data_IF_666729884231
#
_entry.id   IF_666729884231
#
_cell.length_a   1.000
_cell.length_b   1.000
_cell.length_c   1.000
_cell.angle_alpha   90.00
_cell.angle_beta   90.00
_cell.angle_gamma   90.00
#
_symmetry.space_group_name_H-M   'P 1'
#
loop_
_entity.id
_entity.type
_entity.pdbx_description
1 polymer ?
#
# COMPACT_ATOMS: atom_id res chain seq x y z
N UNK A 1 -25.29 -3.44 19.48
CA UNK A 1 -25.13 -4.93 19.06
C UNK A 1 -23.78 -4.89 18.03
N UNK A 2 -22.59 -4.73 19.08
CA UNK A 2 -21.41 -4.92 17.56
C UNK A 2 -21.40 -6.34 17.33
N UNK A 3 -21.35 -6.35 15.85
CA UNK A 3 -21.20 -7.67 15.31
C UNK A 3 -19.88 -8.46 15.87
N UNK A 4 -20.48 -9.87 16.32
CA UNK A 4 -19.07 -10.42 16.63
C UNK A 4 -18.65 -10.71 15.83
N UNK A 5 -17.15 -10.45 15.28
CA UNK A 5 -16.40 -11.05 13.98
C UNK A 5 -15.93 -12.07 14.24
N UNK A 6 -15.79 -12.95 13.78
CA UNK A 6 -15.10 -14.24 13.70
C UNK A 6 -13.95 -14.97 12.50
N UNK A 7 -13.02 -15.32 12.87
CA UNK A 7 -11.76 -15.71 11.35
C UNK A 7 -13.16 -16.34 10.61
N UNK A 8 -12.05 -16.33 9.44
CA UNK A 8 -12.76 -17.00 8.03
C UNK A 8 -12.60 -18.76 8.65
N UNK A 9 -13.66 -19.31 7.83
CA UNK A 9 -13.64 -21.11 7.93
C UNK A 9 -12.05 -21.98 7.83
N UNK A 10 -11.85 -22.49 8.73
CA UNK A 10 -10.44 -23.31 8.94
C UNK A 10 -9.65 -22.42 9.88
N UNK A 11 -9.60 -21.29 9.94
CA UNK A 11 -8.50 -20.26 11.02
C UNK A 11 -9.15 -20.73 12.55
N UNK A 12 -8.37 -21.10 13.35
CA UNK A 12 -8.60 -20.90 14.89
C UNK A 12 -7.98 -19.83 14.86
N UNK A 13 -9.23 -19.24 16.43
CA UNK A 13 -9.23 -17.86 16.78
C UNK A 13 -8.22 -18.21 17.97
N UNK A 14 -7.08 -18.37 17.76
CA UNK A 14 -5.76 -18.01 18.59
C UNK A 14 -6.53 -16.13 19.50
N UNK A 15 -5.96 -16.17 21.13
CA UNK A 15 -6.48 -14.81 21.64
C UNK A 15 -5.07 -14.22 21.09
N UNK A 16 -3.72 -14.42 19.98
CA UNK A 16 -2.78 -13.72 19.58
C UNK A 16 -3.33 -13.46 18.35
N UNK A 17 -3.95 -13.90 17.78
CA UNK A 17 -4.39 -13.73 15.94
C UNK A 17 -5.90 -12.75 16.71
N UNK A 18 -6.32 -12.23 18.02
CA UNK A 18 -7.23 -11.82 17.88
C UNK A 18 -6.99 -10.46 18.60
N UNK A 19 -5.77 -10.65 19.33
CA UNK A 19 -5.25 -9.22 19.76
C UNK A 19 -4.49 -8.33 18.47
N UNK A 20 -4.04 -9.19 18.04
CA UNK A 20 -3.33 -8.38 16.43
C UNK A 20 -4.85 -7.70 15.26
N UNK A 21 -5.87 -8.40 15.08
CA UNK A 21 -6.93 -8.46 14.53
C UNK A 21 -7.41 -7.19 15.07
N UNK A 22 -7.89 -6.89 16.30
CA UNK A 22 -8.98 -6.14 16.96
C UNK A 22 -8.20 -4.74 17.43
N UNK A 23 -6.57 -4.95 17.13
CA UNK A 23 -6.39 -3.77 17.82
C UNK A 23 -5.98 -2.46 17.04
N UNK A 24 -6.83 -1.31 17.46
CA UNK A 24 -6.85 -0.18 15.97
C UNK A 24 -5.66 0.41 16.02
N UNK A 25 -4.47 0.41 17.02
CA UNK A 25 -2.94 1.39 16.91
C UNK A 25 -2.33 0.53 15.67
N UNK A 26 -1.24 1.31 15.52
CA UNK A 26 -0.47 0.83 14.46
C UNK A 26 0.44 -0.32 14.86
N UNK A 27 0.38 -1.26 14.60
CA UNK A 27 0.57 -3.43 14.91
C UNK A 27 2.07 -3.64 13.61
N UNK A 28 3.32 -3.38 14.46
CA UNK A 28 4.31 -4.41 13.52
C UNK A 28 4.55 -5.73 14.35
N UNK A 29 4.15 -6.69 13.29
CA UNK A 29 4.19 -8.07 13.42
C UNK A 29 5.66 -8.72 12.98
N UNK A 30 6.17 -9.46 14.08
CA UNK A 30 7.31 -9.92 13.94
C UNK A 30 6.63 -11.54 13.59
N UNK A 31 7.14 -12.28 12.03
CA UNK A 31 6.82 -13.71 11.71
C UNK A 31 7.72 -13.99 10.76
N UNK A 32 8.25 -15.47 10.82
CA UNK A 32 8.97 -16.20 10.59
C UNK A 32 8.76 -16.71 8.84
N UNK A 33 9.03 -17.06 7.67
CA UNK A 33 8.82 -17.19 6.46
C UNK A 33 7.40 -18.85 6.90
N UNK A 34 6.67 -18.68 5.97
CA UNK A 34 5.65 -19.62 6.30
C UNK A 34 4.50 -19.24 7.28
N UNK A 35 4.42 -18.14 8.54
CA UNK A 35 3.55 -18.43 9.62
C UNK A 35 2.51 -17.57 9.28
N UNK A 36 2.08 -17.53 8.01
CA UNK A 36 0.72 -17.14 8.00
C UNK A 36 0.61 -15.24 7.92
N UNK A 37 1.45 -14.58 7.70
CA UNK A 37 1.46 -13.83 7.14
C UNK A 37 0.09 -12.62 6.46
N UNK A 38 0.65 -13.40 5.33
CA UNK A 38 -0.42 -12.71 4.39
C UNK A 38 -1.73 -13.38 4.37
N UNK A 39 -2.08 -14.37 5.14
CA UNK A 39 -3.40 -14.04 5.91
C UNK A 39 -3.98 -13.97 6.99
N UNK A 40 -3.15 -13.57 7.82
CA UNK A 40 -3.53 -12.69 9.03
C UNK A 40 -4.13 -10.94 8.14
N UNK A 41 -2.71 -10.55 7.31
CA UNK A 41 -3.79 -9.55 6.83
C UNK A 41 -5.16 -9.45 6.25
N UNK A 42 -5.43 -10.88 5.41
CA UNK A 42 -6.54 -10.62 4.83
C UNK A 42 -7.70 -10.88 5.79
N UNK A 43 -7.42 -11.47 7.18
CA UNK A 43 -8.49 -11.69 8.19
C UNK A 43 -8.79 -10.35 8.94
N UNK A 44 -7.49 -9.63 9.05
CA UNK A 44 -7.70 -8.18 9.52
C UNK A 44 -8.24 -7.31 8.23
N UNK A 45 -8.12 -7.34 7.30
CA UNK A 45 -9.20 -6.90 5.76
C UNK A 45 -10.12 -7.29 6.45
N UNK A 46 -11.02 -8.43 6.41
CA UNK A 46 -12.44 -9.01 6.47
C UNK A 46 -12.74 -8.53 7.91
N UNK A 47 -12.16 -8.37 8.98
CA UNK A 47 -12.61 -7.66 10.34
C UNK A 47 -12.60 -5.88 9.94
N UNK A 48 -11.83 -5.58 9.33
CA UNK A 48 -12.21 -3.96 9.16
C UNK A 48 -13.56 -3.84 8.31
N UNK A 49 -13.38 -4.59 7.40
CA UNK A 49 -14.61 -4.35 6.28
C UNK A 49 -15.79 -4.69 6.88
N UNK A 50 -15.93 -6.09 7.90
CA UNK A 50 -17.18 -6.48 8.20
C UNK A 50 -17.63 -5.74 9.36
N UNK A 51 -16.77 -5.29 9.99
CA UNK A 51 -17.57 -3.99 11.51
C UNK A 51 -17.26 -2.79 11.42
N UNK A 52 -17.01 -2.36 9.71
CA UNK A 52 -17.42 -1.04 9.56
C UNK A 52 -16.39 -0.22 9.75
N UNK A 53 -15.13 -0.61 11.01
CA UNK A 53 -14.56 0.20 11.12
C UNK A 53 -13.46 1.15 9.59
N UNK A 54 -13.18 -0.04 8.40
CA UNK A 54 -13.24 0.60 8.02
C UNK A 54 -14.21 1.31 6.71
N UNK A 55 -14.79 2.33 7.12
CA UNK A 55 -16.08 2.81 6.82
C UNK A 55 -15.82 3.86 5.27
N UNK A 56 -17.15 3.23 4.59
CA UNK A 56 -17.34 3.76 3.39
C UNK A 56 -17.25 5.38 3.31
N UNK A 57 -16.71 5.91 2.17
CA UNK A 57 -16.15 5.62 0.86
C UNK A 57 -14.50 5.21 1.22
N UNK A 58 -13.80 5.20 2.50
CA UNK A 58 -12.35 4.83 2.62
C UNK A 58 -12.12 3.44 2.46
N UNK A 59 -10.92 3.34 1.94
CA UNK A 59 -10.44 1.85 1.38
C UNK A 59 -9.04 1.62 2.71
N UNK A 60 -8.22 0.52 1.76
CA UNK A 60 -7.16 -0.36 2.96
C UNK A 60 -6.40 0.01 1.74
N UNK A 61 -4.84 0.15 2.10
CA UNK A 61 -3.92 0.36 0.52
C UNK A 61 -3.19 -0.92 1.34
N UNK A 62 -2.25 -1.76 0.13
CA UNK A 62 -1.52 -2.72 0.41
C UNK A 62 -0.60 -2.28 -0.16
N UNK A 63 0.96 -2.13 0.31
CA UNK A 63 2.27 -2.22 -0.18
C UNK A 63 3.35 -3.26 0.29
N UNK A 64 3.82 -3.49 -1.24
CA UNK A 64 4.63 -4.56 -1.30
C UNK A 64 6.14 -4.48 -2.07
N UNK A 65 7.27 -5.39 -2.12
CA UNK A 65 8.09 -5.37 -2.60
C UNK A 65 7.81 -5.99 -3.90
N UNK A 66 7.34 -7.05 -3.90
CA UNK A 66 7.35 -7.93 -4.67
C UNK A 66 5.82 -8.16 -5.56
N UNK A 67 5.69 -8.12 -6.79
CA UNK A 67 4.50 -7.92 -8.14
C UNK A 67 3.54 -9.48 -7.45
N UNK A 68 4.50 -10.48 -7.02
CA UNK A 68 4.08 -11.93 -6.65
C UNK A 68 3.36 -11.71 -5.27
N UNK A 69 3.77 -11.12 -4.71
CA UNK A 69 3.52 -10.49 -3.27
C UNK A 69 2.09 -9.50 -3.21
N UNK A 70 2.39 -8.68 -4.30
CA UNK A 70 0.92 -7.66 -4.22
C UNK A 70 -0.60 -8.32 -4.83
N UNK A 71 0.27 -9.43 -5.66
CA UNK A 71 -1.07 -10.60 -6.07
C UNK A 71 -1.87 -11.83 -5.15
N UNK A 72 -0.92 -12.01 -4.37
CA UNK A 72 -0.83 -13.07 -3.79
C UNK A 72 -1.92 -12.64 -2.18
N UNK A 73 -1.55 -11.00 -2.21
CA UNK A 73 -2.59 -10.63 -1.02
C UNK A 73 -3.71 -9.88 -1.15
N UNK A 74 -3.76 -9.55 -2.55
CA UNK A 74 -5.07 -9.53 -3.33
C UNK A 74 -6.11 -10.32 -3.62
N UNK A 75 -5.34 -11.78 -4.27
CA UNK A 75 -6.10 -12.71 -3.90
C UNK A 75 -6.99 -13.46 -2.90
N UNK A 76 -5.96 -13.01 -1.66
CA UNK A 76 -6.61 -13.70 -0.24
C UNK A 76 -7.93 -12.44 -0.22
N UNK A 77 -7.91 -11.33 0.12
CA UNK A 77 -8.47 -10.59 0.25
C UNK A 77 -9.89 -10.48 -0.44
N UNK A 78 -9.64 -10.74 -1.95
CA UNK A 78 -10.89 -11.09 -2.78
C UNK A 78 -11.52 -12.10 -1.72
N UNK A 79 -10.85 -13.41 -1.68
CA UNK A 79 -11.87 -14.67 -1.25
C UNK A 79 -12.48 -14.32 -0.22
N UNK A 80 -11.95 -13.69 1.14
CA UNK A 80 -12.51 -13.61 1.93
C UNK A 80 -13.25 -12.34 2.47
N UNK A 81 -12.77 -11.37 1.53
CA UNK A 81 -14.47 -10.08 1.85
C UNK A 81 -15.26 -9.88 0.82
N UNK A 82 -14.77 -10.43 -0.29
CA UNK A 82 -16.31 -10.77 -1.47
C UNK A 82 -16.05 -9.09 -2.07
N UNK A 83 -17.77 -8.71 -2.35
CA UNK A 83 -17.85 -7.25 -3.19
C UNK A 83 -16.96 -6.32 -1.98
N UNK A 84 -16.88 -6.39 -0.94
CA UNK A 84 -15.95 -5.50 0.19
C UNK A 84 -14.64 -5.46 -0.44
N UNK A 85 -13.77 -5.84 -0.87
CA UNK A 85 -12.38 -6.34 -1.56
C UNK A 85 -12.37 -5.33 -2.68
N UNK A 86 -13.07 -4.53 -3.40
CA UNK A 86 -13.54 -3.33 -4.19
C UNK A 86 -12.80 -2.31 -3.59
N UNK A 87 -12.79 -2.09 -2.59
CA UNK A 87 -12.11 -0.80 -1.80
C UNK A 87 -10.86 -1.25 -1.43
N UNK A 88 -9.99 -2.36 -1.80
CA UNK A 88 -8.78 -2.45 -1.00
C UNK A 88 -7.72 -2.59 -2.66
N UNK A 89 -6.84 -1.66 -2.50
CA UNK A 89 -6.12 -1.49 -3.18
C UNK A 89 -4.73 -1.89 -3.04
N UNK A 90 -3.95 -2.70 -3.78
CA UNK A 90 -2.47 -3.44 -4.33
C UNK A 90 -1.84 -2.83 -4.60
N UNK A 91 -0.29 -2.64 -4.30
CA UNK A 91 0.40 -1.91 -5.13
C UNK A 91 1.58 -2.66 -4.90
N UNK A 92 3.20 -2.56 -5.83
CA UNK A 92 4.54 -2.72 -5.35
C UNK A 92 4.44 -1.45 -5.10
N UNK A 93 5.71 -0.72 -4.14
CA UNK A 93 5.81 0.21 -3.65
C UNK A 93 6.25 1.40 -5.15
N UNK A 94 7.09 0.61 -5.71
CA UNK A 94 7.30 0.98 -7.68
C UNK A 94 6.24 1.20 -8.02
N UNK A 95 4.75 0.54 -8.35
CA UNK A 95 3.64 0.81 -8.67
C UNK A 95 3.05 2.02 -8.43
N UNK A 96 2.56 2.01 -6.89
CA UNK A 96 2.27 2.88 -6.23
C UNK A 96 2.97 4.47 -6.47
N UNK A 97 4.65 4.58 -6.42
CA UNK A 97 5.21 5.58 -6.62
C UNK A 97 5.14 6.38 -8.13
N UNK A 98 4.88 5.03 -9.07
CA UNK A 98 4.29 5.41 -10.45
C UNK A 98 3.18 6.38 -10.57
N UNK A 99 2.55 5.67 -10.03
CA UNK A 99 0.55 6.23 -9.93
C UNK A 99 0.59 7.89 -9.41
N UNK A 100 1.61 7.77 -8.32
CA UNK A 100 1.35 9.25 -7.98
C UNK A 100 2.09 10.31 -9.02
N UNK A 101 3.05 9.90 -9.67
CA UNK A 101 4.13 10.77 -10.76
C UNK A 101 2.90 10.69 -11.85
N UNK A 102 2.31 9.86 -11.96
CA UNK A 102 1.38 9.90 -13.20
C UNK A 102 0.30 11.03 -13.02
N UNK A 103 -0.09 10.89 -11.66
CA UNK A 103 -1.22 11.96 -11.63
C UNK A 103 -1.15 12.82 -11.18
N UNK A 104 -0.15 13.34 -10.91
CA UNK A 104 0.53 14.70 -10.13
C UNK A 104 1.76 15.14 -10.69
N UNK A 105 2.09 14.76 -11.44
CA UNK A 105 4.09 15.28 -12.45
C UNK A 105 4.10 16.87 -12.65
N UNK A 106 2.12 17.12 -12.84
CA UNK A 106 2.30 18.72 -13.23
C UNK A 106 2.48 19.63 -12.33
N UNK A 107 2.66 18.78 -10.69
CA UNK A 107 3.12 19.26 -8.88
C UNK A 107 4.45 19.45 -9.35
N UNK A 108 5.28 18.95 -10.10
CA UNK A 108 6.43 19.39 -10.06
C UNK A 108 7.22 20.49 -10.95
N UNK A 109 8.23 21.45 -11.06
CA UNK A 109 9.01 22.55 -11.60
C UNK A 109 9.20 21.78 -13.33
N UNK A 110 8.56 22.32 -14.30
CA UNK A 110 8.44 22.62 -15.62
C UNK A 110 10.23 21.38 -16.29
N UNK A 111 11.23 21.88 -15.74
CA UNK A 111 12.30 21.01 -15.90
C UNK A 111 12.60 19.62 -15.27
N UNK A 112 11.83 19.49 -14.87
CA UNK A 112 11.27 18.28 -13.92
C UNK A 112 10.71 17.28 -14.44
N UNK A 113 9.71 17.78 -14.78
CA UNK A 113 8.50 16.94 -15.02
C UNK A 113 8.64 15.63 -16.48
N UNK A 114 8.52 14.36 -15.97
CA UNK A 114 8.88 13.01 -16.63
C UNK A 114 7.76 13.55 -17.83
N UNK A 115 8.21 13.31 -19.25
CA UNK A 115 7.27 13.37 -19.88
C UNK A 115 5.93 12.58 -20.17
N UNK A 116 5.11 13.02 -20.90
CA UNK A 116 3.51 12.53 -21.21
C UNK A 116 3.39 10.97 -21.15
N UNK A 117 4.07 10.60 -22.18
CA UNK A 117 4.34 8.82 -21.87
C UNK A 117 6.02 8.50 -22.12
N UNK A 118 6.39 8.48 -20.68
CA UNK A 118 7.54 7.88 -20.42
C UNK A 118 7.48 6.48 -20.35
N UNK A 119 8.84 5.99 -20.91
CA UNK A 119 9.22 4.26 -20.45
C UNK A 119 10.25 4.24 -19.29
N UNK A 120 9.96 3.23 -18.98
CA UNK A 120 10.42 2.86 -17.41
C UNK A 120 11.50 1.81 -17.64
N UNK A 121 13.04 2.80 -17.48
CA UNK A 121 14.02 1.91 -17.32
C UNK A 121 14.75 1.23 -15.86
N UNK A 122 15.48 0.16 -16.14
CA UNK A 122 16.42 -0.41 -14.90
C UNK A 122 17.32 -0.29 -14.47
N UNK A 123 18.02 0.31 -15.96
CA UNK A 123 19.88 0.58 -16.02
C UNK A 123 19.89 2.01 -16.38
N UNK A 124 20.77 2.37 -15.30
CA UNK A 124 21.09 3.84 -15.71
C UNK A 124 21.41 4.21 -16.96
N UNK A 125 22.37 3.19 -17.33
CA UNK A 125 22.78 3.63 -18.99
C UNK A 125 21.61 4.04 -19.70
N UNK A 126 20.46 3.13 -19.59
CA UNK A 126 19.06 3.38 -20.75
C UNK A 126 18.54 4.82 -20.65
N UNK A 127 18.61 4.80 -19.16
CA UNK A 127 17.98 6.58 -19.08
C UNK A 127 18.55 7.85 -19.34
N UNK A 128 18.69 7.28 -20.71
CA UNK A 128 18.74 8.49 -21.66
C UNK A 128 17.37 9.43 -22.26
N UNK A 129 17.71 10.56 -23.03
CA UNK A 129 16.16 11.57 -23.53
C UNK A 129 15.44 11.87 -22.06
N UNK A 130 14.40 12.52 -22.24
CA UNK A 130 13.38 12.74 -21.86
C UNK A 130 12.18 11.77 -21.33
N UNK A 131 12.00 10.87 -22.34
CA UNK A 131 11.06 10.02 -22.68
C UNK A 131 11.35 8.81 -21.66
N UNK A 132 12.50 8.70 -20.56
CA UNK A 132 12.93 7.40 -19.98
C UNK A 132 13.35 7.77 -18.82
N UNK A 133 12.62 7.05 -17.64
CA UNK A 133 12.87 7.63 -16.44
C UNK A 133 13.65 6.47 -15.57
N UNK A 134 14.29 6.09 -14.78
CA UNK A 134 14.89 5.37 -13.87
C UNK A 134 13.75 4.87 -12.77
N UNK A 135 13.94 3.38 -12.85
CA UNK A 135 12.99 2.91 -11.89
C UNK A 135 12.86 3.68 -10.79
N UNK A 136 14.34 3.76 -10.37
CA UNK A 136 14.60 4.40 -8.64
C UNK A 136 14.33 6.02 -8.72
N UNK A 137 14.45 6.57 -9.55
CA UNK A 137 13.65 7.95 -9.52
C UNK A 137 12.29 8.53 -9.52
N UNK A 138 11.43 7.51 -10.01
CA UNK A 138 9.77 7.43 -9.33
C UNK A 138 9.51 7.90 -7.84
N UNK A 139 10.41 7.20 -6.83
CA UNK A 139 10.54 6.89 -5.75
C UNK A 139 11.03 8.50 -5.37
N UNK A 140 11.78 9.02 -5.54
CA UNK A 140 12.11 10.60 -5.33
C UNK A 140 11.56 11.38 -6.72
N UNK A 141 11.25 11.11 -6.99
CA UNK A 141 9.89 12.39 -7.73
C UNK A 141 8.28 12.21 -7.04
N UNK A 142 8.14 11.02 -6.65
CA UNK A 142 6.83 10.74 -5.58
C UNK A 142 7.44 11.85 -4.64
N UNK A 143 8.29 11.82 -3.39
CA UNK A 143 8.78 12.05 -2.70
C UNK A 143 8.53 13.54 -2.36
N UNK A 144 9.21 14.15 -3.97
CA UNK A 144 9.18 15.55 -4.21
C UNK A 144 7.89 16.24 -4.43
N UNK A 145 6.88 15.58 -5.29
CA UNK A 145 5.50 15.94 -5.57
C UNK A 145 4.75 16.23 -3.87
N UNK A 146 5.05 15.05 -3.03
CA UNK A 146 4.23 15.03 -1.98
C UNK A 146 4.97 16.13 -1.05
N UNK A 147 6.14 16.31 -0.85
CA UNK A 147 6.68 17.28 -0.62
C UNK A 147 6.14 18.99 -0.81
N UNK A 148 6.13 19.03 -2.03
CA UNK A 148 5.12 20.40 -2.59
C UNK A 148 4.04 20.23 -2.32
N UNK A 149 3.60 19.45 -2.23
CA UNK A 149 1.77 19.55 -2.64
C UNK A 149 1.31 19.06 -1.09
N UNK A 150 0.84 19.64 -0.11
CA UNK A 150 -0.10 18.72 1.10
C UNK A 150 -1.44 18.78 0.70
N UNK A 151 -1.97 19.28 -0.04
CA UNK A 151 -3.37 18.76 -0.49
C UNK A 151 -3.45 17.05 -1.19
N UNK A 152 -2.02 17.16 -1.44
CA UNK A 152 -2.70 15.55 -2.85
C UNK A 152 -1.64 14.66 -1.60
N UNK A 153 -1.21 15.35 -0.48
CA UNK A 153 -0.60 14.24 0.80
C UNK A 153 -2.43 13.97 2.05
N UNK A 154 -2.47 15.26 1.89
CA UNK A 154 -4.32 14.78 2.52
C UNK A 154 -5.57 13.79 1.76
N UNK A 155 -5.62 14.60 0.08
CA UNK A 155 -5.74 13.37 -0.57
C UNK A 155 -5.60 11.69 -0.21
N UNK A 156 -4.61 10.95 0.36
CA UNK A 156 -4.16 9.64 0.13
C UNK A 156 -4.51 9.53 1.50
N UNK A 157 -4.40 10.46 2.93
CA UNK A 157 -4.97 9.96 4.33
C UNK A 157 -5.98 10.10 4.66
N UNK A 158 -7.05 10.52 3.31
CA UNK A 158 -8.30 11.33 3.71
C UNK A 158 -8.97 10.15 3.07
N UNK A 159 -8.56 9.13 1.89
CA UNK A 159 -8.59 8.12 1.31
C UNK A 159 -8.12 6.86 1.78
N UNK A 160 -6.99 6.72 3.00
CA UNK A 160 -7.42 5.25 3.39
C UNK A 160 -6.94 5.36 4.73
N UNK A 161 -7.92 4.73 5.43
CA UNK A 161 -7.82 4.85 6.84
C UNK A 161 -6.73 3.56 7.64
N UNK A 162 -6.26 2.65 6.65
CA UNK A 162 -5.63 1.60 7.35
C UNK A 162 -4.70 1.21 5.82
N UNK A 163 -3.42 0.79 6.13
CA UNK A 163 -1.55 0.93 5.39
C UNK A 163 -1.23 -0.31 5.83
N UNK A 164 -1.12 -1.71 5.07
CA UNK A 164 -0.59 -2.46 5.22
C UNK A 164 0.75 -2.32 4.39
N UNK A 165 1.90 -2.61 5.22
CA UNK A 165 3.52 -3.24 4.81
C UNK A 165 3.45 -4.24 4.76
N UNK A 166 3.97 -5.53 3.84
CA UNK A 166 4.40 -6.59 3.39
C UNK A 166 5.79 -6.60 3.85
N UNK A 167 6.46 -7.15 4.49
CA UNK A 167 8.09 -7.31 4.27
C UNK A 167 8.73 -5.72 4.51
N UNK A 168 8.21 -5.27 6.00
CA UNK A 168 8.64 -3.99 6.52
C UNK A 168 10.21 -4.03 6.85
N UNK A 169 10.83 -5.09 6.72
CA UNK A 169 12.53 -5.41 7.33
C UNK A 169 12.81 -4.83 6.30
N UNK A 170 12.30 -4.78 4.65
CA UNK A 170 13.28 -4.65 3.13
C UNK A 170 12.91 -2.82 2.90
N UNK A 171 12.15 -2.40 3.69
CA UNK A 171 12.03 -0.89 3.75
C UNK A 171 12.92 0.38 3.96
N UNK A 172 13.74 0.42 2.01
CA UNK A 172 14.44 1.55 2.33
C UNK A 172 14.19 3.16 3.15
N UNK A 173 15.19 3.66 3.76
CA UNK A 173 14.75 5.17 4.39
C UNK A 173 14.08 5.91 3.27
N UNK A 174 14.00 6.13 2.18
CA UNK A 174 13.39 7.00 1.40
C UNK A 174 11.35 6.18 0.92
N UNK A 175 11.88 4.82 1.24
CA UNK A 175 10.17 4.63 0.94
C UNK A 175 9.26 4.83 2.66
N UNK A 176 10.51 4.46 3.60
CA UNK A 176 9.64 5.35 5.15
C UNK A 176 9.27 6.42 4.64
N UNK A 177 10.30 6.95 4.48
CA UNK A 177 9.73 8.62 4.45
C UNK A 177 8.95 9.02 3.56
N UNK A 178 8.73 8.03 2.14
CA UNK A 178 6.97 8.41 1.59
C UNK A 178 6.06 8.08 2.51
N UNK A 179 5.78 6.92 3.47
CA UNK A 179 4.61 6.32 4.13
C UNK A 179 4.49 7.15 4.77
N UNK A 180 5.77 8.15 5.90
CA UNK A 180 5.54 8.95 6.84
C UNK A 180 4.66 10.18 5.93
N UNK A 181 5.26 10.57 4.84
CA UNK A 181 4.73 12.07 3.98
C UNK A 181 3.27 11.70 3.74
N UNK A 182 2.82 10.34 3.54
CA UNK A 182 1.09 10.18 3.74
C UNK A 182 0.26 9.29 4.29
N UNK A 183 0.91 8.84 5.55
CA UNK A 183 0.37 8.33 6.67
C UNK A 183 0.74 8.01 7.88
#
# INVERSE_FOLDING_TARGET
MGIEWLPSEGIEATEELMDIITCDESVAVLAGAGAGKTELLAQKANYLFSTDKCSWPKRILSLTFKTEAQINIKSRINKRCGLKATRFDSFTFHAFCKSIVDRFKNALPENERPAINYDIVFHKREANGIDKILMDSLLLLAIKILHIRLDIRNAFSYSYDYVFVDEFQDTTDKQYELLKLLF
#
